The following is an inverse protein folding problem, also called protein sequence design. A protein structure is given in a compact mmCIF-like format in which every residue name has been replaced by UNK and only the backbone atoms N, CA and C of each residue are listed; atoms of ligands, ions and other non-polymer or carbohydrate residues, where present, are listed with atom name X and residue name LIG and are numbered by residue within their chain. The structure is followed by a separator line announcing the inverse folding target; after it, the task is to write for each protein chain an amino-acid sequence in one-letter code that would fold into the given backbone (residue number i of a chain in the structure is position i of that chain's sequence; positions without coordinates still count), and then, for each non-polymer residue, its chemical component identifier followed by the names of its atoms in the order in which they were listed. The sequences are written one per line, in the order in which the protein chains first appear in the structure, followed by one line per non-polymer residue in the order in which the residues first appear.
data_IF_499877484346
#
_entry.id   IF_499877484346
#
_cell.length_a   1.000
_cell.length_b   1.000
_cell.length_c   1.000
_cell.angle_alpha   90.00
_cell.angle_beta   90.00
_cell.angle_gamma   90.00
#
_symmetry.space_group_name_H-M   'P 1'
#
loop_
_entity.id
_entity.type
_entity.pdbx_description
1 polymer ?
#
# COMPACT_ATOMS: atom_id res chain seq x y z
N UNK A 1 -12.75 3.73 6.40
CA UNK A 1 -11.63 2.57 6.82
C UNK A 1 -10.21 3.42 7.21
N UNK A 2 -9.56 3.03 7.90
CA UNK A 2 -8.44 2.96 8.51
C UNK A 2 -7.49 2.15 7.90
N UNK A 3 -6.50 2.83 6.83
CA UNK A 3 -5.03 1.81 6.61
C UNK A 3 -4.04 2.40 6.67
N UNK A 4 -2.96 1.48 7.37
CA UNK A 4 -1.64 2.30 7.48
C UNK A 4 -0.78 1.12 6.67
N UNK A 5 0.52 1.53 6.48
CA UNK A 5 1.84 0.95 5.52
C UNK A 5 2.76 1.66 6.17
N UNK A 6 3.87 1.24 6.58
CA UNK A 6 5.26 1.21 6.95
C UNK A 6 6.27 0.57 6.00
N UNK A 7 7.11 1.37 5.88
CA UNK A 7 8.18 0.80 4.89
C UNK A 7 9.53 0.76 5.70
N UNK A 8 10.03 -0.37 5.62
CA UNK A 8 10.78 -0.89 6.65
C UNK A 8 12.36 -1.37 5.74
N UNK A 9 13.31 -0.88 6.40
CA UNK A 9 14.91 -1.12 5.49
C UNK A 9 15.17 -2.54 5.87
N UNK A 10 16.44 -2.49 4.99
CA UNK A 10 16.86 -4.41 5.60
C UNK A 10 17.04 -4.86 6.72
N UNK A 11 18.00 -3.19 7.70
CA UNK A 11 18.00 -3.61 9.33
C UNK A 11 16.96 -3.43 10.27
N UNK A 12 15.80 -3.25 9.30
CA UNK A 12 14.39 -3.42 9.98
C UNK A 12 13.96 -1.57 10.74
N UNK A 13 14.90 -0.80 10.31
CA UNK A 13 14.62 0.69 10.76
C UNK A 13 13.39 1.00 9.62
N UNK A 14 12.76 2.05 10.59
CA UNK A 14 10.78 2.43 9.80
C UNK A 14 11.82 3.63 8.95
N UNK A 15 11.45 3.23 7.50
CA UNK A 15 11.91 4.19 6.36
C UNK A 15 10.58 5.86 6.24
N UNK A 16 9.35 4.70 6.43
CA UNK A 16 8.47 5.73 6.62
C UNK A 16 7.19 5.21 6.43
N UNK A 17 6.19 5.82 6.46
CA UNK A 17 4.31 5.44 6.62
C UNK A 17 3.82 6.25 6.08
N UNK A 18 2.53 5.85 5.58
CA UNK A 18 1.44 6.11 5.34
C UNK A 18 0.49 5.93 6.03
N UNK A 19 -0.61 6.38 5.69
CA UNK A 19 -1.81 5.92 5.75
C UNK A 19 -3.15 6.43 4.91
N UNK A 20 -4.44 6.29 4.56
CA UNK A 20 -4.94 6.40 3.47
C UNK A 20 -5.93 7.99 3.67
N UNK A 21 -5.75 8.65 2.80
CA UNK A 21 -5.96 10.47 3.08
C UNK A 21 -5.93 10.94 1.87
N UNK A 22 -6.45 12.24 1.96
CA UNK A 22 -6.45 13.72 1.31
C UNK A 22 -5.28 13.63 1.18
N UNK A 23 -4.30 14.53 0.11
CA UNK A 23 -3.40 14.74 0.05
C UNK A 23 -3.09 16.33 0.81
N UNK A 24 -1.89 16.39 1.22
CA UNK A 24 -1.80 17.49 1.46
C UNK A 24 -2.30 18.75 1.50
N UNK A 25 -2.85 19.48 2.14
CA UNK A 25 -2.73 21.03 1.73
C UNK A 25 -4.38 20.71 1.13
N UNK A 26 -5.18 19.75 0.85
CA UNK A 26 -6.39 19.56 -0.03
C UNK A 26 -6.96 19.60 1.26
N UNK A 27 -8.55 20.27 0.91
CA UNK A 27 -9.91 20.39 1.99
C UNK A 27 -10.30 19.22 2.12
N UNK A 28 -10.02 18.65 3.11
CA UNK A 28 -10.88 17.31 3.57
C UNK A 28 -12.32 17.33 4.09
N UNK A 29 -12.85 18.57 4.31
CA UNK A 29 -13.90 18.91 4.89
C UNK A 29 -15.18 18.52 3.99
N UNK A 30 -14.97 18.75 2.78
CA UNK A 30 -15.97 18.98 1.51
C UNK A 30 -16.93 17.82 1.85
N UNK A 31 -18.16 18.20 1.77
CA UNK A 31 -18.73 16.36 1.62
C UNK A 31 -18.76 15.94 0.48
N UNK A 32 -18.68 16.69 -0.78
CA UNK A 32 -18.85 16.10 -2.11
C UNK A 32 -17.42 15.38 -2.28
N UNK A 33 -16.32 15.65 -1.76
CA UNK A 33 -15.40 14.94 -1.82
C UNK A 33 -14.96 13.45 -0.87
N UNK A 34 -15.88 13.12 -0.11
CA UNK A 34 -16.08 12.25 0.74
C UNK A 34 -16.58 11.09 -0.15
N UNK A 35 -18.07 11.30 -0.92
CA UNK A 35 -18.94 10.12 -1.06
C UNK A 35 -17.89 10.05 -2.74
N UNK A 36 -18.18 8.43 -2.65
CA UNK A 36 -18.20 7.64 -4.01
C UNK A 36 -19.35 8.39 -5.20
N UNK A 37 -18.89 8.89 -6.42
CA UNK A 37 -17.10 8.20 -6.99
C UNK A 37 -16.42 9.67 -6.92
N UNK A 38 -16.78 10.95 -6.33
CA UNK A 38 -15.72 11.90 -6.31
C UNK A 38 -15.23 11.27 -5.54
N UNK A 39 -15.05 11.06 -4.22
CA UNK A 39 -13.53 10.70 -3.56
C UNK A 39 -12.70 9.95 -4.16
N UNK A 40 -12.89 9.42 -5.05
CA UNK A 40 -11.90 8.49 -5.69
C UNK A 40 -10.76 9.22 -6.61
N UNK A 41 -11.00 10.48 -6.62
CA UNK A 41 -9.94 11.69 -7.08
C UNK A 41 -9.36 12.58 -6.38
N UNK A 42 -9.99 12.35 -5.55
CA UNK A 42 -9.37 13.03 -4.10
C UNK A 42 -8.58 12.54 -2.93
N UNK A 43 -8.76 11.26 -2.81
CA UNK A 43 -8.71 10.59 -1.51
C UNK A 43 -7.49 9.23 -2.16
N UNK A 44 -6.17 9.58 -1.45
CA UNK A 44 -4.82 8.42 -1.85
C UNK A 44 -4.38 6.93 -0.90
N UNK A 45 -3.94 6.37 -1.58
CA UNK A 45 -4.14 5.53 -0.40
C UNK A 45 -2.80 5.12 0.52
N UNK A 46 -2.89 4.61 1.24
CA UNK A 46 -1.77 4.36 2.43
C UNK A 46 0.04 3.81 1.53
N UNK A 47 -0.58 2.87 0.89
CA UNK A 47 0.65 2.65 0.60
C UNK A 47 1.75 3.62 -0.70
N UNK A 48 0.38 4.45 -1.70
CA UNK A 48 1.20 5.20 -2.13
C UNK A 48 1.72 6.50 -1.12
N UNK A 49 0.86 6.35 -0.08
CA UNK A 49 1.22 8.12 0.42
C UNK A 49 2.39 7.45 1.70
N UNK A 50 3.13 6.15 1.68
CA UNK A 50 4.11 5.74 2.16
C UNK A 50 5.50 5.82 1.32
N UNK A 51 5.18 5.65 0.19
CA UNK A 51 5.95 5.81 -0.86
C UNK A 51 6.57 7.53 -1.13
N UNK A 52 5.25 8.00 -1.05
CA UNK A 52 5.69 10.02 -1.66
C UNK A 52 6.21 10.25 -0.42
N UNK A 53 5.69 10.14 1.20
CA UNK A 53 6.44 10.27 2.25
C UNK A 53 8.17 10.30 2.17
N UNK A 54 8.73 9.06 1.85
CA UNK A 54 9.76 8.73 1.92
C UNK A 54 10.47 9.56 0.71
N UNK A 55 9.90 9.51 -0.41
CA UNK A 55 10.18 10.67 -1.66
C UNK A 55 10.02 11.87 -1.18
N UNK A 56 9.68 12.76 -0.47
CA UNK A 56 9.34 14.13 0.40
C UNK A 56 10.31 14.56 1.55
N UNK A 57 10.85 13.31 1.98
CA UNK A 57 12.20 13.70 3.00
C UNK A 57 13.64 12.92 2.17
N UNK A 58 13.18 12.37 1.07
CA UNK A 58 14.82 11.86 0.62
C UNK A 58 15.13 10.50 0.66
N UNK A 59 14.46 9.94 1.49
CA UNK A 59 14.96 8.73 1.75
C UNK A 59 14.47 7.74 0.26
N UNK A 60 15.59 6.36 0.31
CA UNK A 60 15.39 5.33 -1.08
C UNK A 60 14.53 4.47 -0.29
N UNK A 61 13.68 3.98 -1.23
CA UNK A 61 12.61 2.67 -0.78
C UNK A 61 13.29 1.78 -1.41
N UNK A 62 14.08 2.05 -2.03
CA UNK A 62 15.18 0.39 -2.80
C UNK A 62 15.22 -0.52 -2.14
N UNK A 63 15.10 -1.90 -2.02
CA UNK A 63 15.46 -3.19 -1.09
C UNK A 63 14.81 -3.39 0.07
N UNK A 64 13.40 -2.67 0.21
CA UNK A 64 13.01 -2.52 1.67
C UNK A 64 11.47 -3.21 1.28
N UNK A 65 11.05 -2.96 2.33
CA UNK A 65 9.71 -4.18 2.68
C UNK A 65 8.55 -3.12 3.00
N UNK A 66 7.74 -3.47 2.99
CA UNK A 66 6.14 -3.00 2.96
C UNK A 66 5.52 -3.28 3.87
N UNK A 67 4.83 -2.97 5.53
CA UNK A 67 4.08 -3.71 5.78
C UNK A 67 2.68 -3.07 6.00
N UNK A 68 1.62 -3.74 5.67
CA UNK A 68 0.32 -3.24 5.25
C UNK A 68 -0.70 -3.86 6.06
N UNK A 69 -1.96 -2.91 6.85
CA UNK A 69 -2.29 -3.66 7.32
C UNK A 69 -4.23 -3.40 7.05
N UNK A 70 -3.52 -3.84 5.61
CA UNK A 70 -5.26 -4.65 4.35
C UNK A 70 -4.68 -5.59 3.64
N UNK A 71 -5.24 -6.04 2.50
CA UNK A 71 -5.22 -7.16 1.93
C UNK A 71 -3.77 -6.24 0.89
N UNK A 72 -4.24 -7.17 0.10
CA UNK A 72 -3.06 -7.43 -1.40
C UNK A 72 -3.36 -5.95 -1.94
N UNK A 73 -2.56 -5.54 -2.01
CA UNK A 73 -2.83 -3.87 -2.67
C UNK A 73 -3.45 -3.99 -4.12
N UNK A 74 -4.21 -2.36 -4.64
CA UNK A 74 -5.06 -2.41 -6.18
C UNK A 74 -3.53 -2.36 -6.90
N UNK A 75 -3.96 -2.72 -8.37
CA UNK A 75 -3.07 -2.39 -9.24
C UNK A 75 -2.07 -1.15 -9.07
N UNK A 76 -3.02 0.06 -8.73
CA UNK A 76 -2.53 0.81 -9.17
C UNK A 76 -0.63 0.83 -8.00
N UNK A 77 -1.22 0.54 -6.84
CA UNK A 77 -0.38 0.49 -5.74
C UNK A 77 0.57 -0.24 -5.94
N UNK A 78 0.11 -1.53 -6.60
CA UNK A 78 1.51 -2.65 -6.74
C UNK A 78 1.84 -1.86 -8.18
N UNK A 79 1.64 -0.90 -9.43
CA UNK A 79 2.83 -0.17 -9.71
C UNK A 79 3.73 0.73 -9.63
N UNK A 80 3.09 1.29 -8.15
CA UNK A 80 3.89 1.93 -7.53
C UNK A 80 5.00 1.13 -6.41
N UNK A 81 4.70 0.52 -5.78
CA UNK A 81 5.34 -0.55 -5.05
C UNK A 81 6.39 -1.18 -6.03
N UNK A 82 6.36 -1.58 -7.01
CA UNK A 82 7.33 -2.40 -7.96
C UNK A 82 8.50 -1.17 -8.61
N UNK A 83 7.52 0.02 -8.79
CA UNK A 83 8.61 0.92 -9.00
C UNK A 83 9.62 1.51 -7.90
N UNK A 84 9.15 1.96 -7.20
CA UNK A 84 9.76 2.31 -5.68
C UNK A 84 11.19 1.17 -5.03
N UNK A 85 10.95 0.09 -5.69
CA UNK A 85 12.06 -0.54 -5.37
C UNK A 85 11.84 -1.32 -4.70
N UNK A 86 10.93 -1.23 -3.67
CA UNK A 86 10.54 -2.39 -2.65
C UNK A 86 10.08 -3.87 -3.06
N UNK A 87 10.65 -4.56 -2.41
CA UNK A 87 11.14 -6.21 -2.61
C UNK A 87 10.18 -6.86 -2.04
N UNK A 88 9.55 -6.48 -1.15
CA UNK A 88 8.70 -7.61 0.13
C UNK A 88 7.44 -6.65 0.19
N UNK A 89 6.49 -7.50 0.32
CA UNK A 89 5.14 -7.01 1.35
C UNK A 89 4.48 -7.97 2.26
N UNK A 90 3.72 -7.59 3.20
CA UNK A 90 3.49 -8.33 4.30
C UNK A 90 2.08 -7.50 4.11
N UNK A 91 0.64 -8.62 4.08
CA UNK A 91 -0.37 -8.14 4.50
C UNK A 91 -1.56 -9.00 4.70
N UNK A 92 -2.61 -8.81 5.20
CA UNK A 92 -3.17 -9.21 5.65
C UNK A 92 -4.00 -10.37 4.18
N UNK A 93 -4.82 -11.56 4.28
CA UNK A 93 -5.11 -12.48 3.58
C UNK A 93 -6.67 -12.06 3.33
N UNK A 94 -7.07 -12.32 1.87
CA UNK A 94 -8.71 -11.62 1.79
C UNK A 94 -8.47 -10.17 0.86
N UNK A 95 -9.70 -9.87 1.03
CA UNK A 95 -9.40 -8.70 -0.50
C UNK A 95 -8.84 -7.92 -0.09
N UNK A 96 -8.95 -7.34 -1.28
CA UNK A 96 -7.95 -5.73 -1.25
C UNK A 96 -8.61 -4.47 -0.33
N UNK A 97 -7.82 -3.95 -0.64
CA UNK A 97 -7.75 -3.00 0.59
C UNK A 97 -9.58 -1.84 0.60
N UNK A 98 -10.28 -2.35 -0.22
CA UNK A 98 -11.48 -1.85 -0.69
C UNK A 98 -12.74 -2.50 0.42
N UNK A 99 -12.08 -3.29 1.51
CA UNK A 99 -12.76 -3.99 2.43
C UNK A 99 -13.83 -5.32 1.42
N UNK A 100 -13.55 -5.28 0.65
CA UNK A 100 -14.14 -6.25 0.02
C UNK A 100 -13.91 -8.02 0.05
N UNK A 101 -15.00 -8.69 0.81
CA UNK A 101 -14.25 -10.31 0.93
C UNK A 101 -13.69 -10.50 0.03
N UNK A 102 -14.36 -10.20 -1.50
CA UNK A 102 -14.08 -10.71 -2.44
C UNK A 102 -12.97 -10.30 -3.56
N UNK A 103 -12.16 -11.53 -3.72
CA UNK A 103 -10.88 -11.45 -4.92
C UNK A 103 -11.53 -10.32 -6.16
N UNK A 104 -11.08 -9.04 -6.46
CA UNK A 104 -11.13 -8.17 -7.45
C UNK A 104 -10.25 -7.90 -8.50
N UNK A 105 -10.20 -8.17 -9.87
CA UNK A 105 -9.66 -8.20 -10.83
C UNK A 105 -8.39 -7.35 -10.63
N UNK A 106 -8.16 -5.93 -9.53
CA UNK A 106 -7.30 -5.48 -9.49
C UNK A 106 -6.31 -6.18 -8.82
N UNK A 107 -6.82 -6.83 -7.82
CA UNK A 107 -5.73 -7.80 -6.79
C UNK A 107 -5.19 -8.57 -7.68
N UNK A 108 -6.05 -9.55 -8.69
CA UNK A 108 -5.50 -10.46 -9.51
C UNK A 108 -4.26 -10.01 -10.39
N UNK A 109 -4.69 -8.66 -11.02
CA UNK A 109 -3.56 -7.85 -11.97
C UNK A 109 -1.98 -7.34 -10.87
N UNK A 110 -2.23 -7.32 -9.66
CA UNK A 110 -1.41 -7.18 -8.88
C UNK A 110 -0.59 -8.10 -8.12
N UNK A 111 -1.56 -9.58 -8.04
CA UNK A 111 -0.39 -10.80 -8.18
C UNK A 111 0.55 -10.85 -9.06
N UNK A 112 0.05 -10.57 -10.27
CA UNK A 112 0.63 -11.20 -11.09
C UNK A 112 2.16 -10.07 -11.73
N UNK A 113 1.70 -9.18 -11.56
CA UNK A 113 2.82 -7.86 -11.42
C UNK A 113 3.95 -8.30 -10.65
N UNK A 114 3.37 -8.17 -9.68
CA UNK A 114 4.25 -9.16 -8.29
C UNK A 114 4.89 -10.01 -8.89
N UNK A 115 4.38 -11.51 -8.88
CA UNK A 115 4.97 -12.59 -9.48
C UNK A 115 6.21 -12.33 -10.42
N UNK A 116 5.76 -10.95 -11.43
CA UNK A 116 6.42 -10.87 -13.14
C UNK A 116 8.03 -10.42 -12.04
N UNK A 117 7.54 -9.41 -11.49
CA UNK A 117 8.65 -8.65 -10.71
C UNK A 117 9.71 -8.69 -9.81
N UNK A 118 9.42 -10.29 -9.41
CA UNK A 118 10.03 -10.46 -7.92
C UNK A 118 9.93 -9.90 -6.76
N UNK A 119 8.39 -8.98 -6.54
CA UNK A 119 7.94 -9.09 -5.15
C UNK A 119 7.59 -9.95 -4.41
N UNK A 120 7.76 -10.53 -2.93
CA UNK A 120 7.02 -11.08 -2.72
C UNK A 120 6.53 -11.02 -2.17
N UNK A 121 4.98 -11.38 -1.99
CA UNK A 121 4.00 -11.16 -1.26
C UNK A 121 4.06 -12.35 0.11
N UNK A 122 3.54 -11.82 1.53
CA UNK A 122 3.65 -12.52 2.49
C UNK A 122 2.36 -12.02 3.33
N UNK A 123 1.72 -13.04 3.46
CA UNK A 123 0.51 -12.84 4.70
C UNK A 123 0.98 -13.10 6.21
N UNK A 124 0.10 -12.37 6.83
CA UNK A 124 0.42 -12.66 8.55
C UNK A 124 0.05 -13.71 9.24
N UNK A 125 -0.72 -14.09 8.54
CA UNK A 125 -1.58 -15.97 8.91
C UNK A 125 -0.36 -16.47 8.48
N UNK A 126 0.96 -17.04 8.00
CA UNK A 126 1.57 -17.70 7.55
C UNK A 126 2.26 -18.23 7.99
N UNK A 127 2.73 -19.34 8.39
CA UNK A 127 3.42 -19.99 9.69
C UNK A 127 4.73 -18.72 10.12
N UNK A 128 5.69 -18.39 8.96
CA UNK A 128 6.55 -17.46 9.48
C UNK A 128 5.94 -15.96 10.14
N UNK A 129 4.60 -16.09 9.24
CA UNK A 129 4.68 -14.70 9.90
C UNK A 129 4.04 -14.30 11.71
N UNK A 130 4.87 -15.48 12.05
CA UNK A 130 4.66 -15.09 14.02
C UNK A 130 6.33 -15.20 14.55
N UNK A 131 7.29 -14.90 13.39
CA UNK A 131 8.50 -14.74 13.37
C UNK A 131 8.63 -13.59 14.49
#
# INVERSE_FOLDING_TARGET
TQIGAVIVGKDKEIVSTGYNSFPRGINDKKNERQERPEKYYWFEHAERNAIYNAARIGVSTKGTTMYLSCGVPCSDCARGIINSGIIRIFCERGGSASNSAKWDESAERSWEMFDEAGVKVCFYDDEFGGM
#
